data_IF_926050495338
#
_entry.id   IF_926050495338
#
_cell.length_a   1.000
_cell.length_b   1.000
_cell.length_c   1.000
_cell.angle_alpha   90.00
_cell.angle_beta   90.00
_cell.angle_gamma   90.00
#
_symmetry.space_group_name_H-M   'P 1'
#
loop_
_entity.id
_entity.type
_entity.pdbx_description
1 polymer ?
#
# COMPACT_ATOMS: atom_id res chain seq x y z
N UNK A 1 11.35 -3.69 -9.61
CA UNK A 1 11.95 -3.41 -8.46
C UNK A 1 11.59 -3.91 -7.17
N UNK A 2 12.24 -3.56 -5.70
CA UNK A 2 11.88 -3.96 -4.87
C UNK A 2 12.17 -3.21 -3.79
N UNK A 3 11.41 -3.44 -2.30
CA UNK A 3 11.74 -2.16 -1.36
C UNK A 3 11.15 -2.89 -0.06
N UNK A 4 11.75 -2.56 1.32
CA UNK A 4 11.52 -2.40 2.36
C UNK A 4 10.71 -1.43 3.33
N UNK A 5 9.37 -1.41 3.48
CA UNK A 5 9.03 -0.43 4.16
C UNK A 5 7.87 -1.00 5.57
N UNK A 6 7.68 0.01 6.35
CA UNK A 6 6.86 -0.33 7.48
C UNK A 6 5.49 -0.16 7.30
N UNK A 7 5.10 -0.97 8.55
CA UNK A 7 3.25 -1.23 8.03
C UNK A 7 3.20 -0.02 9.43
N UNK A 8 2.34 1.26 8.62
CA UNK A 8 1.92 2.43 9.43
C UNK A 8 0.21 2.48 9.53
N UNK A 9 -0.22 3.00 10.93
CA UNK A 9 -1.71 3.74 10.89
C UNK A 9 -2.27 3.95 10.22
N UNK A 10 -3.44 3.77 9.31
CA UNK A 10 -3.98 4.52 8.41
C UNK A 10 -5.36 5.14 9.17
N UNK A 11 -6.10 5.43 8.11
CA UNK A 11 -7.63 5.71 8.42
C UNK A 11 -8.28 4.55 9.03
N UNK A 12 -8.27 3.28 8.78
CA UNK A 12 -8.87 2.00 8.51
C UNK A 12 -10.38 1.89 8.15
N UNK A 13 -10.16 2.59 6.82
CA UNK A 13 -11.26 3.09 5.94
C UNK A 13 -11.62 1.91 4.99
N UNK A 14 -10.64 0.98 5.06
CA UNK A 14 -10.82 -0.19 4.20
C UNK A 14 -11.09 -1.48 4.77
N UNK A 15 -10.78 -1.77 6.03
CA UNK A 15 -11.20 -2.68 6.98
C UNK A 15 -12.91 -2.18 7.49
N UNK A 16 -13.53 -1.32 7.07
CA UNK A 16 -15.03 -0.85 7.26
C UNK A 16 -15.51 -1.41 6.29
N UNK A 17 -14.96 -1.55 5.01
CA UNK A 17 -15.09 -1.56 3.42
C UNK A 17 -15.34 -2.78 3.51
N UNK A 18 -14.49 -3.95 4.19
CA UNK A 18 -14.70 -5.49 3.72
C UNK A 18 -13.15 -5.58 2.99
N UNK A 19 -12.00 -4.39 2.43
CA UNK A 19 -11.11 -4.67 1.86
C UNK A 19 -10.06 -3.93 2.96
N UNK A 20 -9.62 -5.03 3.75
CA UNK A 20 -8.14 -4.53 4.57
C UNK A 20 -7.00 -4.40 3.76
N UNK A 21 -6.48 -3.12 4.15
CA UNK A 21 -5.04 -2.65 3.64
C UNK A 21 -4.33 -2.46 4.81
N UNK A 22 -2.73 -3.05 4.43
CA UNK A 22 -2.06 -2.24 4.95
C UNK A 22 -1.29 -1.34 4.74
N UNK A 23 -1.13 0.35 5.29
CA UNK A 23 -0.28 1.20 5.08
C UNK A 23 0.98 1.23 4.76
N UNK A 24 1.61 1.43 4.38
CA UNK A 24 3.54 1.50 4.12
C UNK A 24 3.78 3.27 3.86
N UNK A 25 4.96 3.24 5.05
CA UNK A 25 5.60 4.32 5.33
C UNK A 25 6.46 5.13 4.00
N UNK A 26 6.45 4.26 3.02
CA UNK A 26 7.05 4.57 1.47
C UNK A 26 6.07 5.67 1.20
N UNK A 27 6.44 7.26 0.79
CA UNK A 27 5.51 7.77 -0.09
C UNK A 27 6.21 7.87 -1.92
N UNK A 28 7.75 7.36 -1.59
CA UNK A 28 8.20 7.82 -2.97
C UNK A 28 8.73 6.65 -3.34
N UNK A 29 8.14 6.51 -4.84
CA UNK A 29 8.57 5.25 -5.49
C UNK A 29 8.42 5.85 -7.55
N UNK A 30 10.16 5.23 -7.89
CA UNK A 30 9.82 5.29 -9.68
C UNK A 30 9.23 5.15 -10.25
N UNK A 31 8.15 4.90 -9.85
CA UNK A 31 7.02 4.02 -10.99
C UNK A 31 6.01 5.06 -10.96
N UNK A 32 4.89 4.83 -12.05
CA UNK A 32 3.72 5.35 -12.02
C UNK A 32 2.46 5.51 -11.30
N UNK A 33 1.66 6.33 -10.76
CA UNK A 33 0.82 5.88 -9.74
C UNK A 33 -0.22 4.89 -10.67
N UNK A 34 -0.33 3.79 -9.73
CA UNK A 34 -1.53 2.67 -10.23
C UNK A 34 -1.89 1.77 -9.27
N UNK A 35 -2.28 0.27 -9.33
CA UNK A 35 -2.53 -0.85 -8.61
C UNK A 35 -1.28 -1.28 -9.27
N UNK A 36 -0.48 -2.70 -8.68
CA UNK A 36 0.30 -3.54 -9.32
C UNK A 36 0.18 -5.13 -8.11
N UNK A 37 0.26 -5.86 -9.48
CA UNK A 37 0.95 -7.40 -8.58
C UNK A 37 1.74 -7.18 -7.46
N UNK A 38 1.67 -7.30 -6.56
CA UNK A 38 3.14 -7.38 -5.17
C UNK A 38 3.33 -8.91 -4.88
N UNK A 39 4.69 -9.73 -5.00
CA UNK A 39 4.93 -10.71 -4.42
C UNK A 39 5.41 -10.20 -3.32
N UNK A 40 5.01 -10.50 -1.68
CA UNK A 40 5.27 -9.67 -0.35
C UNK A 40 5.51 -11.11 0.54
N UNK A 41 6.92 -10.32 1.32
CA UNK A 41 7.52 -11.88 2.29
C UNK A 41 7.59 -10.69 3.74
N UNK A 42 6.86 -11.51 4.14
CA UNK A 42 6.52 -11.34 5.79
C UNK A 42 7.09 -12.56 6.94
N UNK A 43 7.71 -11.80 7.69
CA UNK A 43 8.26 -12.93 8.55
C UNK A 43 8.58 -14.70 7.98
N UNK A 44 9.32 -14.12 7.14
CA UNK A 44 10.04 -15.20 6.17
C UNK A 44 8.78 -16.24 5.04
N UNK A 45 7.88 -15.16 4.71
CA UNK A 45 6.60 -16.02 4.25
C UNK A 45 6.35 -15.14 2.94
N UNK A 46 5.75 -15.98 1.84
CA UNK A 46 5.32 -15.21 0.88
C UNK A 46 3.95 -14.84 0.72
N UNK A 47 3.38 -13.87 0.34
CA UNK A 47 2.06 -14.14 -0.13
C UNK A 47 2.08 -12.61 -1.48
N UNK A 48 1.05 -13.26 -1.93
CA UNK A 48 0.74 -11.83 -3.40
C UNK A 48 -0.32 -10.96 -2.80
N UNK A 49 0.14 -9.80 -3.37
CA UNK A 49 -1.02 -8.72 -3.15
C UNK A 49 -1.27 -7.48 -4.44
N UNK A 50 -1.99 -6.67 -3.52
CA UNK A 50 -2.11 -5.39 -4.87
C UNK A 50 -1.84 -4.08 -4.08
N UNK A 51 -0.84 -3.87 -4.73
CA UNK A 51 0.06 -2.93 -4.09
C UNK A 51 -0.85 -1.47 -5.07
N UNK A 52 -1.33 -0.34 -4.25
CA UNK A 52 -2.09 0.90 -4.73
C UNK A 52 -0.77 1.87 -4.28
N UNK A 53 -0.37 2.77 -5.45
CA UNK A 53 0.78 3.63 -5.36
C UNK A 53 0.19 4.99 -6.17
N UNK A 54 -0.26 5.99 -5.29
CA UNK A 54 -1.03 7.51 -5.63
C UNK A 54 -1.24 7.98 -4.93
N UNK A 55 -1.92 8.80 -5.17
CA UNK A 55 -2.98 10.00 -4.44
C UNK A 55 -4.44 9.64 -3.56
N UNK A 56 -4.31 9.98 -2.32
CA UNK A 56 -5.84 9.67 -2.45
C UNK A 56 -7.07 10.55 -2.38
N UNK A 57 -7.22 10.48 -3.99
CA UNK A 57 -7.96 11.13 -4.94
C UNK A 57 -9.41 12.32 -4.20
N UNK A 58 -9.69 11.43 -3.39
CA UNK A 58 -10.41 11.93 -2.49
C UNK A 58 -10.58 13.06 -1.64
N UNK A 59 -10.02 13.48 -1.29
CA UNK A 59 -9.12 14.08 -0.06
C UNK A 59 -8.06 15.26 -0.25
N UNK A 60 -7.33 15.21 -2.12
CA UNK A 60 -6.27 16.36 -1.54
C UNK A 60 -5.30 15.93 -0.67
N UNK A 61 -5.23 14.86 -0.53
CA UNK A 61 -4.08 14.04 0.65
C UNK A 61 -2.90 13.69 0.10
N UNK A 62 -1.82 13.58 0.58
CA UNK A 62 -0.42 13.18 0.19
C UNK A 62 -0.33 11.71 -0.74
N UNK A 63 0.92 11.09 -1.50
CA UNK A 63 0.78 9.99 -2.15
C UNK A 63 0.82 9.20 -0.91
N UNK A 64 0.19 7.80 -1.28
CA UNK A 64 -0.15 6.74 -0.27
C UNK A 64 0.44 5.35 -1.05
N UNK A 65 0.85 4.24 -0.17
CA UNK A 65 1.09 3.23 -0.33
C UNK A 65 0.66 1.89 0.66
N UNK A 66 -0.26 1.43 -0.24
CA UNK A 66 -2.09 0.70 0.30
C UNK A 66 -1.11 -0.69 -0.21
N UNK A 67 -0.98 -1.97 0.32
CA UNK A 67 -1.12 -3.44 0.09
C UNK A 67 -2.61 -3.70 0.73
N UNK A 68 -3.16 -4.52 -0.06
CA UNK A 68 -4.35 -5.65 0.22
C UNK A 68 -3.94 -7.15 0.12
#
# INVERSE_FOLDING_TARGET
MQFTAKVIAGEGRGKRLGFPTANLDKKNLNIEHGVYSADVEIDNKFYKGLLHFGPKKTFNEDVSLELY
#
